data_IF_598343093118
#
_entry.id   IF_598343093118
#
_cell.length_a   1.000
_cell.length_b   1.000
_cell.length_c   1.000
_cell.angle_alpha   90.00
_cell.angle_beta   90.00
_cell.angle_gamma   90.00
#
_symmetry.space_group_name_H-M   'P 1'
#
loop_
_entity.id
_entity.type
_entity.pdbx_description
1 polymer ?
#
# COMPACT_ATOMS: atom_id res chain seq x y z
N UNK A 1 21.74 6.47 11.91
CA UNK A 1 20.45 6.59 12.20
C UNK A 1 19.97 5.34 11.42
N UNK A 2 18.81 4.69 11.82
CA UNK A 2 17.68 3.72 10.68
C UNK A 2 17.63 4.54 9.93
N UNK A 3 17.54 4.13 8.82
CA UNK A 3 16.59 5.31 7.16
C UNK A 3 15.05 4.30 7.92
N UNK A 4 14.01 5.70 8.03
CA UNK A 4 12.61 4.86 8.02
C UNK A 4 12.51 4.66 6.65
N UNK A 5 11.88 3.65 5.86
CA UNK A 5 11.43 3.82 5.18
C UNK A 5 9.27 3.43 5.09
N UNK A 6 8.73 4.27 5.03
CA UNK A 6 7.56 4.37 5.26
C UNK A 6 7.13 3.37 4.24
N UNK A 7 7.15 2.94 3.04
CA UNK A 7 6.87 2.47 2.17
C UNK A 7 7.10 1.13 2.20
N UNK A 8 8.34 0.81 2.77
CA UNK A 8 8.99 -0.72 3.18
C UNK A 8 7.82 -1.10 4.70
N UNK A 9 7.43 -0.46 5.29
CA UNK A 9 6.75 -0.71 6.61
C UNK A 9 5.17 -0.89 5.84
N UNK A 10 4.81 -0.01 4.93
CA UNK A 10 3.39 -0.59 4.88
C UNK A 10 3.66 -1.77 3.88
N UNK A 11 4.17 -2.10 3.03
CA UNK A 11 4.39 -3.19 2.45
C UNK A 11 4.42 -4.51 3.50
N UNK A 12 5.13 -4.33 4.80
CA UNK A 12 5.24 -5.34 5.42
C UNK A 12 4.16 -5.34 6.03
N UNK A 13 3.63 -4.37 6.37
CA UNK A 13 2.14 -4.42 7.41
C UNK A 13 1.20 -4.60 6.71
N UNK A 14 1.36 -4.48 4.98
CA UNK A 14 -0.14 -5.25 4.17
C UNK A 14 -0.10 -6.88 4.10
N UNK A 15 1.38 -7.34 4.98
CA UNK A 15 0.92 -9.04 4.90
C UNK A 15 0.61 -9.49 6.55
N UNK A 16 0.67 -8.68 6.98
CA UNK A 16 0.01 -8.83 8.46
C UNK A 16 -1.42 -9.20 8.57
N UNK A 17 -1.91 -7.48 7.13
CA UNK A 17 -3.32 -7.69 7.67
C UNK A 17 -4.76 -8.94 7.66
N UNK A 18 -5.58 -9.09 8.43
CA UNK A 18 -6.46 -10.21 8.68
C UNK A 18 -6.90 -10.77 7.11
N UNK A 19 -7.57 -11.53 6.95
CA UNK A 19 -7.45 -12.70 5.64
C UNK A 19 -6.47 -12.72 4.71
N UNK A 20 -5.66 -12.53 4.50
CA UNK A 20 -4.31 -12.95 4.02
C UNK A 20 -4.75 -14.29 4.02
N UNK A 21 -4.95 -15.00 2.95
CA UNK A 21 -4.44 -16.57 2.41
C UNK A 21 -3.26 -16.70 3.30
N UNK A 22 -3.01 -17.91 3.74
CA UNK A 22 -2.08 -18.75 4.78
C UNK A 22 -1.30 -20.00 3.34
N UNK A 23 -0.29 -20.47 3.47
CA UNK A 23 0.58 -21.07 2.65
C UNK A 23 0.15 -22.34 2.08
N UNK A 24 -0.89 -22.94 3.49
CA UNK A 24 -1.54 -24.13 3.59
C UNK A 24 -2.74 -23.89 2.41
N UNK A 25 -3.34 -22.59 2.22
CA UNK A 25 -4.29 -22.24 0.99
C UNK A 25 -4.07 -22.62 -0.35
N UNK A 26 -2.57 -22.83 -0.34
CA UNK A 26 -2.14 -23.15 -2.14
C UNK A 26 -1.18 -24.53 -2.18
N UNK A 27 -1.20 -25.13 -3.23
CA UNK A 27 -0.65 -26.07 -3.73
C UNK A 27 0.79 -26.17 -3.91
N UNK A 28 1.48 -24.91 -3.94
CA UNK A 28 2.36 -25.30 -3.66
C UNK A 28 3.24 -23.85 -3.32
N UNK A 29 4.32 -23.60 -2.78
CA UNK A 29 4.85 -22.51 -2.86
C UNK A 29 5.13 -21.38 -3.44
N UNK A 30 5.40 -21.68 -4.97
CA UNK A 30 5.45 -21.05 -5.92
C UNK A 30 4.14 -20.06 -6.00
N UNK A 31 2.78 -20.79 -5.77
CA UNK A 31 1.77 -19.87 -5.72
C UNK A 31 1.24 -19.29 -4.89
N UNK A 32 2.08 -19.50 -3.63
CA UNK A 32 2.07 -18.89 -2.29
C UNK A 32 2.70 -17.24 -2.48
N UNK A 33 3.97 -17.42 -3.12
CA UNK A 33 5.07 -16.77 -2.99
C UNK A 33 4.56 -15.39 -4.46
N UNK A 34 3.89 -15.78 -5.46
CA UNK A 34 2.94 -14.88 -6.22
C UNK A 34 1.99 -14.41 -5.74
N UNK A 35 0.74 -14.92 -4.95
CA UNK A 35 -0.05 -14.18 -4.47
C UNK A 35 0.35 -13.43 -3.45
N UNK A 36 1.66 -13.64 -2.85
CA UNK A 36 2.35 -12.30 -1.76
C UNK A 36 2.60 -11.61 -2.46
N UNK A 37 3.13 -11.61 -3.86
CA UNK A 37 3.77 -10.34 -4.40
C UNK A 37 2.87 -9.40 -5.02
N UNK A 38 1.60 -9.88 -6.13
CA UNK A 38 0.47 -9.26 -6.49
C UNK A 38 0.06 -8.06 -5.29
N UNK A 39 -0.10 -9.35 -4.05
CA UNK A 39 -1.00 -8.37 -2.60
C UNK A 39 0.04 -7.24 -2.38
N UNK A 40 1.34 -7.29 -2.48
CA UNK A 40 2.03 -6.00 -1.91
C UNK A 40 2.21 -5.47 -3.03
N UNK A 41 2.08 -5.25 -4.52
CA UNK A 41 1.43 -4.37 -5.41
C UNK A 41 0.14 -3.88 -5.46
N UNK A 42 -0.64 -4.57 -5.05
CA UNK A 42 -1.93 -3.98 -5.17
C UNK A 42 -2.48 -2.92 -3.95
N UNK A 43 -1.62 -3.24 -2.32
CA UNK A 43 -1.85 -2.12 -1.84
C UNK A 43 -0.76 -1.05 -1.28
N UNK A 44 0.38 -1.49 -2.76
CA UNK A 44 1.59 -0.42 -2.73
C UNK A 44 0.47 0.87 -3.42
N UNK A 45 -0.45 0.28 -4.73
CA UNK A 45 -0.41 1.04 -5.57
C UNK A 45 -1.87 1.56 -5.15
N UNK A 46 -2.72 1.27 -3.91
CA UNK A 46 -4.06 1.75 -3.33
C UNK A 46 -3.23 2.38 -2.56
N UNK A 47 -2.05 2.23 -2.01
CA UNK A 47 -1.42 3.33 -1.13
C UNK A 47 -1.21 5.05 -1.26
N UNK A 48 -0.43 4.58 -2.70
CA UNK A 48 -0.07 5.62 -3.49
C UNK A 48 -1.56 6.81 -4.34
N UNK A 49 -2.47 5.71 -4.43
CA UNK A 49 -3.71 6.42 -4.96
C UNK A 49 -4.66 7.00 -3.74
N UNK A 50 -4.20 6.50 -2.53
CA UNK A 50 -4.89 7.48 -1.93
C UNK A 50 -3.99 8.74 -1.40
N UNK A 51 -2.86 9.14 -1.08
CA UNK A 51 -2.07 9.66 -1.20
C UNK A 51 -2.26 10.62 -2.58
N UNK A 52 -2.49 10.00 -3.43
CA UNK A 52 -2.76 11.34 -4.73
C UNK A 52 -3.46 12.00 -4.84
N UNK A 53 -5.26 11.20 -4.27
CA UNK A 53 -6.39 11.52 -3.88
C UNK A 53 -6.39 12.41 -2.75
N UNK A 54 -5.64 12.48 -1.76
CA UNK A 54 -5.51 13.41 -0.94
C UNK A 54 -4.74 14.35 -0.90
N UNK A 55 -4.04 14.47 -1.73
CA UNK A 55 -2.84 15.31 -2.07
C UNK A 55 -3.82 16.47 -3.15
N UNK A 56 -4.95 15.92 -3.80
CA UNK A 56 -5.99 17.00 -4.75
C UNK A 56 -6.59 17.63 -3.62
N UNK A 57 -6.97 17.50 -2.91
CA UNK A 57 -8.06 18.04 -2.00
C UNK A 57 -7.04 19.14 -1.64
N UNK A 58 -5.88 19.03 -1.10
CA UNK A 58 -4.99 20.04 -0.47
C UNK A 58 -4.93 21.07 -1.92
N UNK A 59 -4.57 21.00 -3.12
CA UNK A 59 -4.67 21.68 -4.22
C UNK A 59 -5.69 23.04 -3.98
N UNK A 60 -7.02 22.55 -3.81
CA UNK A 60 -8.54 23.27 -3.74
C UNK A 60 -8.24 24.51 -2.78
N UNK A 61 -7.59 24.08 -2.14
CA UNK A 61 -7.32 25.55 -1.14
C UNK A 61 -7.00 26.81 -1.30
N UNK A 62 -6.04 27.03 -2.63
CA UNK A 62 -5.14 28.23 -2.50
C UNK A 62 -5.67 29.03 -3.30
N UNK A 63 -6.72 28.85 -4.38
CA UNK A 63 -7.16 29.71 -5.29
C UNK A 63 -8.49 30.58 -4.27
N UNK A 64 -8.51 30.62 -3.53
CA UNK A 64 -9.67 31.85 -3.16
C UNK A 64 -9.25 32.78 -1.73
N UNK A 65 -8.14 32.76 -1.80
CA UNK A 65 -7.50 33.89 -0.92
C UNK A 65 -6.95 34.91 -1.86
N UNK A 66 -7.24 35.49 -2.55
CA UNK A 66 -6.87 36.71 -3.42
C UNK A 66 -8.23 37.78 -3.21
N UNK A 67 -8.26 38.34 -2.43
CA UNK A 67 -9.49 40.05 -2.19
C UNK A 67 -8.89 40.43 -3.25
#
# INVERSE_FOLDING_TARGET
MTKFYPSQFAEAYIQTLPHAKTVEDFNNRTDYWEYLKKRRQLFFDEYIEAIEFADSFGKSLDETDNE
#
